data_IF_161676297080
#
_entry.id   IF_161676297080
#
_cell.length_a   1.000
_cell.length_b   1.000
_cell.length_c   1.000
_cell.angle_alpha   90.00
_cell.angle_beta   90.00
_cell.angle_gamma   90.00
#
_symmetry.space_group_name_H-M   'P 1'
#
loop_
_entity.id
_entity.type
_entity.pdbx_description
1 polymer ?
#
# COMPACT_ATOMS: atom_id res chain seq x y z
N UNK A 1 32.27 -12.59 19.16
CA UNK A 1 31.46 -13.10 19.95
C UNK A 1 30.86 -11.39 19.46
N UNK A 2 29.69 -12.03 18.56
CA UNK A 2 28.39 -11.53 18.66
C UNK A 2 27.89 -10.24 19.26
N UNK A 3 27.73 -9.19 18.36
CA UNK A 3 26.70 -8.43 18.07
C UNK A 3 25.73 -8.19 17.35
N UNK A 4 24.85 -9.07 16.99
CA UNK A 4 23.39 -8.97 16.58
C UNK A 4 22.84 -8.27 16.72
N UNK A 5 22.81 -7.84 15.41
CA UNK A 5 20.87 -6.85 15.20
C UNK A 5 20.29 -5.85 16.15
N UNK A 6 19.98 -4.92 15.52
CA UNK A 6 19.27 -4.23 15.28
C UNK A 6 18.42 -3.46 14.06
N UNK A 7 18.25 -4.24 12.83
CA UNK A 7 17.75 -3.41 11.53
C UNK A 7 17.00 -2.98 12.04
N UNK A 8 15.97 -1.43 11.11
CA UNK A 8 14.85 -1.12 10.49
C UNK A 8 13.97 -1.12 11.55
N UNK A 9 13.69 0.72 12.60
CA UNK A 9 12.51 1.30 12.43
C UNK A 9 12.53 2.22 12.48
N UNK A 10 13.25 3.04 11.14
CA UNK A 10 12.78 4.26 10.83
C UNK A 10 11.51 4.24 9.74
N UNK A 11 11.00 4.79 10.72
CA UNK A 11 9.17 4.81 10.23
C UNK A 11 9.44 5.97 9.09
N UNK A 12 8.88 5.58 7.75
CA UNK A 12 9.26 6.96 6.62
C UNK A 12 8.21 7.51 6.87
N UNK A 13 9.03 8.78 7.60
CA UNK A 13 8.37 10.32 7.10
C UNK A 13 7.97 10.74 5.98
N UNK A 14 6.35 10.98 5.75
CA UNK A 14 5.72 11.72 4.82
C UNK A 14 5.73 13.24 4.74
N UNK A 15 5.90 13.58 4.01
CA UNK A 15 5.72 15.06 3.53
C UNK A 15 4.51 15.51 2.59
N UNK A 16 3.40 16.04 2.73
CA UNK A 16 2.44 16.16 1.84
C UNK A 16 2.80 17.90 1.15
N UNK A 17 2.73 17.08 -0.52
CA UNK A 17 3.52 18.32 -1.66
C UNK A 17 2.54 19.43 -1.32
N UNK A 18 1.18 19.19 -1.13
CA UNK A 18 -0.11 19.87 -1.24
C UNK A 18 -0.09 20.99 -0.26
N UNK A 19 -0.16 20.25 1.04
CA UNK A 19 -0.32 21.51 1.94
C UNK A 19 0.89 21.56 3.62
N UNK A 20 2.07 20.43 2.72
CA UNK A 20 3.23 20.74 3.71
C UNK A 20 3.01 19.66 5.25
N UNK A 21 2.06 19.07 5.12
CA UNK A 21 2.16 17.91 6.61
C UNK A 21 2.94 17.14 6.52
N UNK A 22 3.66 17.04 7.59
CA UNK A 22 4.96 15.86 8.20
C UNK A 22 3.87 14.63 8.72
N UNK A 23 4.47 13.91 8.75
CA UNK A 23 3.65 12.79 9.73
C UNK A 23 4.51 11.02 9.35
N UNK A 24 3.83 9.96 10.37
CA UNK A 24 4.19 8.27 9.46
C UNK A 24 3.61 8.02 8.23
N UNK A 25 3.48 7.39 7.65
CA UNK A 25 2.99 5.98 6.80
C UNK A 25 1.92 5.67 6.97
N UNK A 26 1.85 6.04 8.64
CA UNK A 26 0.51 5.06 9.30
C UNK A 26 -0.45 6.02 9.67
N UNK A 27 -0.43 7.62 9.67
CA UNK A 27 -1.37 8.75 9.88
C UNK A 27 -1.66 8.84 8.51
N UNK A 28 -1.65 8.18 7.65
CA UNK A 28 -2.01 8.52 6.18
C UNK A 28 -3.94 7.90 6.38
N UNK A 29 -4.79 8.55 5.28
CA UNK A 29 -5.92 7.90 5.41
C UNK A 29 -6.14 6.77 4.15
N UNK A 30 -6.48 5.85 4.63
CA UNK A 30 -6.85 4.72 3.41
C UNK A 30 -8.13 4.95 3.00
N UNK A 31 -8.17 4.85 1.64
CA UNK A 31 -9.34 4.49 0.65
C UNK A 31 -9.71 3.72 -0.15
N UNK A 32 -10.30 3.02 -0.54
CA UNK A 32 -10.56 2.13 -2.16
C UNK A 32 -10.00 2.79 -3.04
N UNK A 33 -9.16 2.26 -4.03
CA UNK A 33 -8.76 2.66 -5.17
C UNK A 33 -9.43 1.99 -6.34
N UNK A 34 -9.42 2.25 -7.89
CA UNK A 34 -9.90 1.62 -8.98
C UNK A 34 -8.90 0.98 -8.93
N UNK A 35 -9.26 -0.31 -9.89
CA UNK A 35 -7.94 -1.59 -10.45
C UNK A 35 -7.85 -0.57 -11.73
N UNK A 36 -6.27 -0.14 -12.01
CA UNK A 36 -6.01 -0.14 -13.72
C UNK A 36 -5.36 -1.14 -14.02
N UNK A 37 -5.46 -0.94 -15.08
CA UNK A 37 -5.33 -1.35 -16.48
C UNK A 37 -4.05 -3.09 -16.18
N UNK A 38 -3.09 -2.78 -15.62
CA UNK A 38 -2.07 -3.69 -15.06
C UNK A 38 -2.89 -4.38 -13.88
N UNK A 39 -3.34 -3.75 -12.92
CA UNK A 39 -3.81 -4.60 -11.45
C UNK A 39 -5.23 -5.85 -12.48
N UNK A 40 -5.78 -5.85 -13.96
CA UNK A 40 -6.84 -6.67 -14.26
C UNK A 40 -5.77 -7.71 -15.16
N UNK A 41 -4.51 -6.85 -15.45
CA UNK A 41 -3.90 -7.88 -16.21
C UNK A 41 -3.03 -9.01 -15.25
N UNK A 42 -2.90 -8.25 -13.53
CA UNK A 42 -2.43 -9.19 -12.42
C UNK A 42 -3.33 -10.49 -12.18
N UNK A 43 -4.42 -9.62 -12.26
CA UNK A 43 -6.20 -10.45 -11.88
C UNK A 43 -6.00 -11.70 -12.80
N UNK A 44 -6.11 -11.46 -13.87
CA UNK A 44 -6.20 -12.46 -14.59
C UNK A 44 -4.77 -13.29 -14.87
N UNK A 45 -3.91 -13.08 -14.78
CA UNK A 45 -2.62 -13.84 -14.30
C UNK A 45 -2.06 -14.74 -13.18
N UNK A 46 -3.05 -13.89 -12.08
CA UNK A 46 -2.83 -14.90 -10.63
C UNK A 46 -3.93 -15.91 -10.07
N UNK A 47 -4.81 -15.99 -11.67
CA UNK A 47 -5.92 -16.99 -11.79
C UNK A 47 -6.57 -17.39 -10.21
N UNK A 48 -7.26 -16.84 -9.62
CA UNK A 48 -7.70 -16.83 -8.31
C UNK A 48 -7.35 -16.18 -6.64
N UNK A 49 -6.30 -15.35 -7.14
CA UNK A 49 -5.64 -13.80 -6.60
C UNK A 49 -6.96 -12.96 -6.63
N UNK A 50 -7.01 -12.47 -5.25
CA UNK A 50 -7.47 -11.26 -4.94
C UNK A 50 -6.85 -10.24 -4.98
N UNK A 51 -7.13 -9.16 -5.94
CA UNK A 51 -6.07 -7.91 -6.35
C UNK A 51 -7.29 -6.75 -5.94
N UNK A 52 -6.54 -5.77 -4.75
CA UNK A 52 -7.66 -4.64 -4.14
C UNK A 52 -6.02 -3.42 -4.95
N UNK A 53 -6.79 -1.83 -4.36
CA UNK A 53 -5.98 -1.30 -4.54
C UNK A 53 -6.25 -0.26 -3.48
N UNK A 54 -5.34 0.85 -2.57
CA UNK A 54 -5.55 1.79 -1.72
C UNK A 54 -5.08 2.74 -2.11
N UNK A 55 -5.87 3.76 -2.33
CA UNK A 55 -5.13 5.54 -1.99
C UNK A 55 -4.63 5.72 -0.69
N UNK A 56 -3.71 6.18 -0.28
CA UNK A 56 -2.71 6.67 0.91
C UNK A 56 -2.96 8.56 0.93
N UNK A 57 -3.81 8.80 1.98
CA UNK A 57 -4.25 10.55 1.39
C UNK A 57 -3.90 10.91 2.46
N UNK A 58 -3.40 12.60 2.35
CA UNK A 58 -3.24 13.36 3.55
C UNK A 58 -3.96 13.40 4.05
N UNK A 59 -3.97 13.62 5.76
CA UNK A 59 -4.95 13.65 6.31
C UNK A 59 -5.52 15.51 6.68
N UNK A 60 -4.60 15.97 6.49
CA UNK A 60 -4.86 17.40 6.34
C UNK A 60 -6.19 18.23 4.70
N UNK A 61 -5.25 17.49 3.75
CA UNK A 61 -5.82 18.43 2.71
C UNK A 61 -6.55 17.12 1.71
N UNK A 62 -6.56 15.73 2.03
CA UNK A 62 -7.05 14.49 1.04
C UNK A 62 -5.91 14.36 0.14
N UNK A 63 -5.25 15.18 -0.30
CA UNK A 63 -4.25 14.71 -1.98
C UNK A 63 -3.69 13.23 -1.23
N UNK A 64 -3.39 12.87 -2.59
CA UNK A 64 -3.15 11.27 -2.92
C UNK A 64 -1.81 11.37 -2.50
N UNK A 65 -0.98 10.77 -1.98
CA UNK A 65 0.28 10.37 -1.62
C UNK A 65 0.86 9.96 -2.13
N UNK A 66 0.50 8.60 -1.55
CA UNK A 66 0.69 7.19 -1.80
C UNK A 66 -0.30 5.89 -2.68
N UNK A 67 -0.30 5.01 -3.84
CA UNK A 67 -1.08 4.44 -4.02
C UNK A 67 -0.38 3.13 -3.61
N UNK A 68 -1.38 2.27 -2.74
CA UNK A 68 -0.39 0.63 -2.91
C UNK A 68 -1.73 -0.34 -3.30
N UNK A 69 -0.92 -1.39 -4.12
CA UNK A 69 -0.96 -2.53 -4.46
C UNK A 69 -1.28 -3.78 -3.50
N UNK A 70 -2.62 -4.30 -3.10
CA UNK A 70 -3.04 -5.89 -2.19
C UNK A 70 -3.48 -6.58 -2.95
N UNK A 71 -2.25 -8.11 -2.65
CA UNK A 71 -2.75 -9.15 -3.24
C UNK A 71 -2.66 -9.51 -2.18
N UNK A 72 -3.98 -10.30 -2.42
CA UNK A 72 -4.24 -11.63 -1.28
C UNK A 72 -4.15 -13.09 -1.68
N UNK A 73 -3.59 -14.09 -1.26
CA UNK A 73 -3.37 -15.23 -2.23
C UNK A 73 -4.45 -16.60 -1.94
N UNK A 74 -4.85 -16.70 -3.21
CA UNK A 74 -5.23 -17.75 -3.50
C UNK A 74 -6.21 -19.17 -2.87
N UNK A 75 -7.41 -19.19 -3.00
CA UNK A 75 -8.61 -20.45 -3.22
C UNK A 75 -7.82 -21.39 -3.95
N UNK A 76 -7.23 -22.90 -3.17
CA UNK A 76 -6.90 -23.58 -4.40
C UNK A 76 -8.33 -24.19 -4.13
N UNK A 77 -9.23 -23.94 -5.39
CA UNK A 77 -10.47 -25.33 -5.33
C UNK A 77 -9.38 -26.56 -6.17
N UNK A 78 -9.62 -27.34 -5.11
CA UNK A 78 -9.00 -28.97 -5.12
C UNK A 78 -10.08 -29.62 -6.15
N UNK A 79 -10.01 -29.59 -7.33
CA UNK A 79 -10.98 -30.75 -8.00
C UNK A 79 -10.27 -31.89 -7.78
#
# INVERSE_FOLDING_TARGET
>A
MDHIGAGLEDGNIMKCYSCGWEGSDEELVREPASLMFYDNLLKDQLKGAEVTRENLLCPKCRTQLKSVRLIDGIVFQKG
#
